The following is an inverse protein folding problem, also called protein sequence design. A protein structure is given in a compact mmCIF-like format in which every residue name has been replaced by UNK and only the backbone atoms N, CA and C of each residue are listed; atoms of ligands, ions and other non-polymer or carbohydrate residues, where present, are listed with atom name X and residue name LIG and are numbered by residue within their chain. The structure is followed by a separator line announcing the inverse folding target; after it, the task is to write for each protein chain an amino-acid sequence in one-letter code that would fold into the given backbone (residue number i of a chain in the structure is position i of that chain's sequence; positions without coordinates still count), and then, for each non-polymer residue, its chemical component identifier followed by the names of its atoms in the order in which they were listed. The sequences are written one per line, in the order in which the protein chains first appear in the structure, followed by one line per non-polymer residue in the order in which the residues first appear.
data_IF_575298451954
#
_entry.id   IF_575298451954
#
_cell.length_a   1.000
_cell.length_b   1.000
_cell.length_c   1.000
_cell.angle_alpha   90.00
_cell.angle_beta   90.00
_cell.angle_gamma   90.00
#
_symmetry.space_group_name_H-M   'P 1'
#
loop_
_entity.id
_entity.type
_entity.pdbx_description
1 polymer ?
#
# COMPACT_ATOMS: atom_id res chain seq x y z
N UNK A 1 -10.28 1.65 -39.18
CA UNK A 1 -9.20 1.47 -38.31
C UNK A 1 -9.18 0.64 -38.01
N UNK A 2 -8.47 -0.46 -38.19
CA UNK A 2 -7.66 -2.18 -37.58
C UNK A 2 -8.39 -2.45 -36.46
N UNK A 3 -8.73 -2.91 -35.72
CA UNK A 3 -9.38 -2.75 -34.18
C UNK A 3 -7.68 -4.13 -34.16
N UNK A 4 -6.66 -3.40 -33.52
CA UNK A 4 -5.49 -4.13 -32.90
C UNK A 4 -6.23 -4.93 -31.67
N UNK A 5 -6.08 -6.46 -32.31
CA UNK A 5 -6.53 -7.56 -31.08
C UNK A 5 -5.19 -7.97 -30.45
N UNK A 6 -5.15 -7.99 -29.09
CA UNK A 6 -4.17 -8.48 -28.11
C UNK A 6 -3.45 -9.76 -28.51
N UNK A 7 -4.16 -10.32 -28.92
CA UNK A 7 -3.88 -12.30 -30.09
C UNK A 7 -3.23 -11.98 -31.14
N UNK A 8 -3.45 -11.02 -31.89
CA UNK A 8 -2.59 -10.60 -33.36
C UNK A 8 -1.36 -9.71 -33.21
N UNK A 9 -0.74 -9.45 -32.02
CA UNK A 9 -0.01 -8.42 -31.83
C UNK A 9 0.97 -9.27 -30.47
N UNK A 10 1.77 -9.59 -31.00
CA UNK A 10 2.89 -10.24 -29.78
C UNK A 10 3.52 -9.29 -28.84
N UNK A 11 3.58 -7.64 -29.72
CA UNK A 11 3.79 -6.73 -28.62
C UNK A 11 3.36 -6.53 -27.52
N UNK A 12 1.74 -6.97 -27.53
CA UNK A 12 0.70 -6.59 -26.59
C UNK A 12 1.13 -7.65 -25.64
N UNK A 13 2.01 -7.73 -23.98
CA UNK A 13 1.68 -8.58 -23.10
C UNK A 13 0.71 -8.28 -21.79
N UNK A 14 -0.01 -9.13 -21.10
CA UNK A 14 -0.94 -8.94 -20.23
C UNK A 14 0.25 -8.90 -19.18
N UNK A 15 0.04 -7.63 -18.03
CA UNK A 15 0.93 -7.70 -17.05
C UNK A 15 0.85 -9.19 -16.51
N UNK A 16 1.52 -9.57 -15.16
CA UNK A 16 1.87 -11.36 -15.17
C UNK A 16 1.58 -10.83 -13.12
N UNK A 17 0.71 -12.08 -12.82
CA UNK A 17 0.65 -12.08 -11.37
C UNK A 17 1.45 -11.86 -10.36
N UNK A 18 3.00 -13.00 -10.62
CA UNK A 18 3.97 -13.32 -10.46
C UNK A 18 5.35 -12.25 -10.81
N UNK A 19 4.74 -11.25 -11.09
CA UNK A 19 5.84 -10.38 -11.34
C UNK A 19 6.19 -8.77 -10.78
N UNK A 20 6.11 -9.31 -9.32
CA UNK A 20 6.05 -7.91 -8.44
C UNK A 20 7.49 -7.62 -7.79
N UNK A 21 7.48 -6.88 -6.74
CA UNK A 21 8.90 -6.19 -5.98
C UNK A 21 7.55 -5.59 -4.49
N UNK A 22 7.85 -6.25 -3.93
CA UNK A 22 7.46 -5.54 -3.08
C UNK A 22 8.78 -4.75 -1.66
N UNK A 23 9.31 -3.28 -1.56
CA UNK A 23 9.92 -2.84 -0.60
C UNK A 23 9.30 -2.27 0.60
N UNK A 24 9.62 -2.98 1.50
CA UNK A 24 8.99 -2.65 3.11
C UNK A 24 10.49 -3.05 3.90
N UNK A 25 10.51 -2.04 4.98
CA UNK A 25 12.11 -2.01 5.84
C UNK A 25 11.89 -3.31 6.25
N UNK A 26 13.26 -3.56 6.35
CA UNK A 26 13.54 -5.09 6.91
C UNK A 26 13.26 -6.55 6.63
N UNK A 27 12.12 -6.71 5.64
CA UNK A 27 11.85 -7.68 4.56
C UNK A 27 12.84 -7.75 3.59
N UNK A 28 13.27 -9.48 3.41
CA UNK A 28 13.74 -9.57 1.92
C UNK A 28 12.74 -9.90 1.15
N UNK A 29 12.58 -9.15 -0.13
CA UNK A 29 11.54 -9.54 -1.34
C UNK A 29 11.43 -11.20 -1.73
N UNK A 30 12.14 -12.19 -1.27
CA UNK A 30 12.06 -13.51 -1.34
C UNK A 30 10.81 -14.26 -0.41
N UNK A 31 11.06 -13.38 1.05
CA UNK A 31 10.34 -14.50 1.61
C UNK A 31 8.30 -13.71 1.60
N UNK A 32 8.49 -12.92 0.00
CA UNK A 32 7.31 -11.90 -0.07
C UNK A 32 6.34 -13.23 -0.62
N UNK A 33 5.35 -13.78 -0.27
CA UNK A 33 3.93 -14.95 -1.20
C UNK A 33 3.66 -13.90 -2.32
N UNK A 34 2.79 -13.26 -0.86
CA UNK A 34 1.54 -12.25 -1.96
C UNK A 34 1.73 -10.99 -1.62
N UNK A 35 0.80 -10.25 -1.95
CA UNK A 35 0.49 -8.69 -1.59
C UNK A 35 -0.69 -8.48 -2.42
N UNK A 36 -1.05 -7.32 -1.66
CA UNK A 36 -2.65 -6.82 -2.12
C UNK A 36 -2.04 -5.75 -3.12
N UNK A 37 -2.78 -5.15 -3.96
CA UNK A 37 -2.44 -3.84 -4.67
C UNK A 37 -3.24 -2.36 -4.10
N UNK A 38 -3.47 -1.47 -3.52
CA UNK A 38 -4.01 -0.49 -3.10
C UNK A 38 -5.32 -0.59 -4.05
N UNK A 39 -6.80 -0.29 -3.06
CA UNK A 39 -7.96 -0.04 -3.49
C UNK A 39 -8.27 0.74 -1.97
N UNK A 40 -9.33 1.11 -2.97
CA UNK A 40 -10.15 2.76 -2.46
C UNK A 40 -11.58 2.65 -2.83
N UNK A 41 -12.79 2.68 -1.84
CA UNK A 41 -14.21 3.19 -1.71
C UNK A 41 -14.36 4.31 -1.79
N UNK A 42 -15.60 4.66 -2.05
CA UNK A 42 -16.09 6.48 -2.21
C UNK A 42 -17.56 5.90 -1.19
N UNK A 43 -17.72 6.77 -0.26
CA UNK A 43 -18.87 6.68 0.18
C UNK A 43 -20.00 7.36 -0.89
N UNK A 44 -21.14 7.08 -0.21
CA UNK A 44 -22.28 7.60 -1.05
C UNK A 44 -23.13 7.97 0.03
N UNK A 45 -23.81 9.48 -0.28
CA UNK A 45 -24.95 9.96 0.12
C UNK A 45 -26.25 10.06 -0.59
N UNK A 46 -27.44 9.30 0.17
CA UNK A 46 -28.46 8.98 -0.70
C UNK A 46 -29.89 10.05 -0.57
N UNK A 47 -30.00 10.61 -1.68
CA UNK A 47 -31.17 11.85 -1.43
C UNK A 47 -32.44 10.97 -2.15
N UNK A 48 -33.87 10.92 -1.53
CA UNK A 48 -35.01 10.18 -1.88
C UNK A 48 -35.68 11.98 -2.06
N UNK A 49 -37.00 11.87 -3.03
CA UNK A 49 -37.15 12.38 -4.12
C UNK A 49 -38.55 11.78 -4.46
N UNK A 50 -40.04 11.72 -3.52
CA UNK A 50 -41.05 10.68 -3.69
C UNK A 50 -40.77 9.32 -4.13
N UNK A 51 -40.74 9.23 -5.65
CA UNK A 51 -40.23 7.42 -6.13
C UNK A 51 -39.14 7.35 -6.66
N UNK A 52 -38.05 8.55 -6.58
CA UNK A 52 -36.69 8.32 -7.39
C UNK A 52 -35.32 8.54 -6.06
N UNK A 53 -34.77 7.66 -5.89
CA UNK A 53 -33.43 7.87 -5.43
C UNK A 53 -32.64 8.60 -5.85
N UNK A 54 -31.76 9.57 -5.69
CA UNK A 54 -30.11 10.24 -6.04
C UNK A 54 -28.81 9.92 -5.52
N UNK A 55 -27.96 9.61 -5.92
CA UNK A 55 -26.72 9.19 -5.13
C UNK A 55 -25.64 10.26 -5.43
N UNK A 56 -25.51 10.65 -4.55
CA UNK A 56 -24.14 11.47 -4.35
C UNK A 56 -22.70 11.23 -4.03
N UNK A 57 -21.62 11.27 -4.13
CA UNK A 57 -20.78 10.40 -4.15
C UNK A 57 -19.86 11.44 -2.79
N UNK A 58 -19.62 10.75 -1.63
CA UNK A 58 -18.88 11.38 -0.40
C UNK A 58 -17.40 11.31 -0.63
N UNK A 59 -16.93 11.17 0.51
CA UNK A 59 -15.14 11.04 0.64
C UNK A 59 -14.71 9.43 0.27
N UNK A 60 -13.45 9.99 -0.64
CA UNK A 60 -12.57 8.97 -0.66
C UNK A 60 -12.11 8.04 0.89
N UNK A 61 -12.00 6.76 0.53
CA UNK A 61 -11.51 5.93 1.89
C UNK A 61 -10.40 5.32 1.23
N UNK A 62 -8.80 4.80 1.16
CA UNK A 62 -8.20 3.70 1.07
C UNK A 62 -8.45 2.36 2.36
N UNK A 63 -7.99 1.15 1.47
CA UNK A 63 -8.61 0.24 2.11
C UNK A 63 -7.18 -0.25 2.33
N UNK A 64 -7.08 -1.29 3.47
CA UNK A 64 -5.92 -1.67 3.71
C UNK A 64 -5.14 -2.52 2.91
N UNK A 65 -4.05 -2.84 2.64
CA UNK A 65 -3.05 -3.91 2.03
C UNK A 65 -2.53 -5.01 2.87
N UNK A 66 -3.08 -6.02 2.77
CA UNK A 66 -2.62 -7.26 2.81
C UNK A 66 -1.50 -8.11 2.62
N UNK A 67 -0.67 -8.49 2.86
CA UNK A 67 0.55 -9.19 2.45
C UNK A 67 0.65 -10.67 3.27
N UNK A 68 1.11 -11.22 2.54
CA UNK A 68 1.44 -12.71 3.09
C UNK A 68 3.22 -12.80 2.92
N UNK A 69 3.50 -13.15 4.04
CA UNK A 69 5.69 -13.67 4.15
C UNK A 69 4.59 -15.06 4.30
N UNK A 70 6.15 -15.66 4.00
CA UNK A 70 6.72 -17.06 4.35
C UNK A 70 7.82 -16.77 5.51
N UNK A 71 7.69 -17.50 6.57
CA UNK A 71 8.39 -17.26 7.91
C UNK A 71 9.75 -18.43 7.72
N UNK A 72 11.36 -18.20 7.45
CA UNK A 72 12.03 -18.58 6.90
C UNK A 72 12.45 -18.50 8.78
N UNK A 73 13.97 -19.92 9.38
CA UNK A 73 14.53 -19.73 10.27
C UNK A 73 15.38 -18.90 9.82
N UNK A 74 16.01 -18.09 9.10
CA UNK A 74 16.58 -17.11 9.09
C UNK A 74 16.40 -16.60 7.41
N UNK A 75 16.27 -15.02 7.72
CA UNK A 75 16.10 -14.50 8.55
C UNK A 75 14.31 -14.69 9.23
N UNK A 76 14.09 -14.41 10.22
CA UNK A 76 12.93 -14.53 11.11
C UNK A 76 12.06 -13.64 11.05
N UNK A 77 10.85 -13.68 9.85
CA UNK A 77 10.06 -12.67 9.93
C UNK A 77 9.18 -12.47 10.90
N UNK A 78 8.64 -13.44 11.67
CA UNK A 78 8.14 -13.53 12.89
C UNK A 78 8.99 -12.39 13.83
N UNK A 79 10.11 -12.70 14.09
CA UNK A 79 10.88 -11.74 15.25
C UNK A 79 11.55 -10.42 14.63
N UNK A 80 11.24 -10.36 13.67
CA UNK A 80 11.58 -8.98 12.34
C UNK A 80 9.91 -8.17 12.85
N UNK A 81 8.57 -9.06 13.07
CA UNK A 81 7.72 -8.01 12.75
C UNK A 81 7.43 -8.13 14.66
N UNK A 82 7.92 -8.77 15.43
CA UNK A 82 7.67 -7.90 16.52
C UNK A 82 8.70 -6.70 16.83
N UNK A 83 10.20 -6.89 16.61
CA UNK A 83 10.84 -5.52 16.59
C UNK A 83 10.26 -4.84 16.00
N UNK A 84 9.78 -4.53 14.62
CA UNK A 84 8.93 -3.11 13.89
C UNK A 84 8.04 -2.97 15.12
N UNK A 85 7.12 -3.56 15.91
CA UNK A 85 6.45 -3.07 16.82
C UNK A 85 6.66 -2.45 17.77
N UNK A 86 7.56 -2.74 18.55
CA UNK A 86 8.75 -2.69 19.34
C UNK A 86 9.18 -1.15 19.35
N UNK A 87 9.70 -1.09 17.89
CA UNK A 87 10.07 0.09 17.62
C UNK A 87 8.96 1.22 17.00
N UNK A 88 7.48 1.02 17.36
CA UNK A 88 6.53 1.77 17.07
C UNK A 88 6.24 2.06 18.44
N UNK A 89 6.85 1.63 19.45
CA UNK A 89 6.40 1.93 20.79
C UNK A 89 5.98 0.89 21.15
N UNK A 90 5.48 -0.21 21.21
CA UNK A 90 4.97 -0.84 22.45
C UNK A 90 6.34 -1.64 23.20
N UNK A 91 5.98 -1.81 24.19
CA UNK A 91 6.91 -2.31 25.34
C UNK A 91 6.37 -3.22 26.20
N UNK A 92 7.21 -4.52 26.15
CA UNK A 92 6.13 -6.05 26.84
C UNK A 92 6.27 -5.16 27.95
N UNK A 93 5.40 -5.85 28.89
CA UNK A 93 5.57 -5.62 30.52
C UNK A 93 6.32 -6.44 31.45
N UNK A 94 6.95 -6.83 31.16
CA UNK A 94 8.10 -7.84 31.77
C UNK A 94 9.45 -6.97 31.50
N UNK A 95 9.53 -6.61 29.98
CA UNK A 95 10.53 -5.37 29.87
C UNK A 95 10.47 -4.43 30.78
N UNK A 96 9.45 -3.80 31.18
CA UNK A 96 8.89 -2.59 31.69
C UNK A 96 9.71 -2.90 33.26
N UNK A 97 9.49 -3.74 33.74
CA UNK A 97 9.88 -4.06 35.20
C UNK A 97 11.03 -4.25 35.51
N UNK A 98 11.83 -4.88 34.13
CA UNK A 98 13.48 -5.67 34.77
C UNK A 98 14.37 -4.54 33.74
N UNK A 99 14.35 -3.61 33.11
CA UNK A 99 14.85 -2.49 32.61
C UNK A 99 15.92 -2.01 33.09
N UNK A 100 17.38 -2.67 33.09
CA UNK A 100 18.33 -1.96 34.13
C UNK A 100 18.66 -0.46 33.79
N UNK A 101 18.13 0.12 32.30
CA UNK A 101 18.28 1.67 32.55
C UNK A 101 17.00 2.35 32.16
N UNK A 102 16.49 1.98 33.51
CA UNK A 102 15.41 2.28 34.40
C UNK A 102 13.96 3.09 33.17
N UNK A 103 13.50 2.56 32.12
CA UNK A 103 12.75 2.62 31.13
C UNK A 103 11.44 1.91 31.83
N UNK A 104 11.26 1.62 33.13
CA UNK A 104 10.26 0.72 33.85
C UNK A 104 10.00 2.17 34.27
N UNK A 105 10.35 3.07 34.79
CA UNK A 105 9.85 4.82 35.28
C UNK A 105 8.62 4.85 34.69
N UNK A 106 7.61 5.32 35.10
CA UNK A 106 6.43 6.00 34.42
C UNK A 106 7.17 6.94 33.88
N UNK A 107 8.19 8.10 34.13
CA UNK A 107 8.45 9.19 33.35
C UNK A 107 8.71 8.82 31.87
N UNK A 108 9.51 7.29 32.43
CA UNK A 108 9.81 6.78 30.29
C UNK A 108 8.77 5.66 29.69
N UNK A 109 7.43 5.97 30.14
CA UNK A 109 6.21 5.34 29.29
C UNK A 109 6.15 5.35 27.65
N UNK A 110 7.09 4.26 26.73
CA UNK A 110 6.80 5.08 25.42
C UNK A 110 5.40 4.27 24.87
N UNK A 111 4.64 5.05 23.95
CA UNK A 111 3.50 4.73 23.46
C UNK A 111 3.49 4.97 22.33
N UNK A 112 2.55 3.98 21.77
CA UNK A 112 2.10 4.09 19.86
C UNK A 112 2.16 5.52 19.48
N UNK A 113 3.00 5.73 18.66
CA UNK A 113 2.58 7.39 17.88
C UNK A 113 2.84 6.61 16.57
N UNK A 114 1.48 7.88 15.78
CA UNK A 114 1.59 7.68 14.37
C UNK A 114 3.13 7.79 13.21
N UNK A 115 4.15 8.43 14.05
CA UNK A 115 5.39 8.89 13.23
C UNK A 115 6.43 7.57 13.36
N UNK A 116 6.60 7.06 15.25
CA UNK A 116 7.19 5.67 14.99
C UNK A 116 7.19 4.82 14.55
N UNK A 117 5.71 4.57 14.12
CA UNK A 117 4.69 3.47 13.42
C UNK A 117 5.19 3.79 11.75
N UNK A 118 5.12 4.79 11.57
CA UNK A 118 5.70 5.25 10.31
C UNK A 118 7.45 4.89 10.05
N UNK A 119 8.00 5.92 10.59
CA UNK A 119 9.32 5.59 10.85
C UNK A 119 9.71 4.06 10.79
N UNK A 120 9.27 2.99 11.47
CA UNK A 120 9.83 1.60 11.81
C UNK A 120 9.60 0.97 10.75
N UNK A 121 8.32 1.24 9.84
CA UNK A 121 8.21 0.93 8.34
C UNK A 121 9.26 1.21 7.33
N UNK A 122 9.58 2.46 7.67
CA UNK A 122 10.54 3.16 6.23
C UNK A 122 10.06 4.48 5.89
N UNK A 123 8.80 4.58 6.75
CA UNK A 123 8.53 5.91 6.06
C UNK A 123 7.36 5.77 4.49
N UNK A 124 7.77 5.18 3.90
CA UNK A 124 7.12 4.74 2.41
C UNK A 124 7.21 2.88 2.35
N UNK A 125 6.21 2.71 1.81
CA UNK A 125 6.04 1.42 0.82
C UNK A 125 6.19 1.23 -0.02
N UNK A 126 6.68 0.46 -1.13
CA UNK A 126 6.53 0.15 -2.40
C UNK A 126 6.09 -0.84 -3.15
N UNK A 127 5.18 -1.30 -3.89
CA UNK A 127 4.85 -2.16 -4.75
C UNK A 127 5.38 -1.93 -6.26
N UNK A 128 5.95 -2.89 -6.91
CA UNK A 128 6.44 -2.35 -8.03
C UNK A 128 6.04 -3.59 -8.70
N UNK A 129 5.51 -3.33 -9.93
CA UNK A 129 5.22 -4.47 -11.30
C UNK A 129 6.20 -4.64 -12.16
N UNK A 130 7.25 -5.59 -12.91
CA UNK A 130 7.79 -5.94 -13.67
C UNK A 130 7.60 -6.44 -14.62
N UNK A 131 8.33 -5.59 -16.04
CA UNK A 131 8.50 -6.27 -17.21
C UNK A 131 9.36 -8.18 -17.13
N UNK A 132 9.69 -8.25 -18.23
CA UNK A 132 10.35 -9.43 -18.74
C UNK A 132 11.69 -9.04 -18.03
N UNK A 133 12.13 -8.14 -18.30
CA UNK A 133 13.65 -7.79 -18.05
C UNK A 133 13.85 -7.12 -16.55
N UNK A 134 12.77 -7.31 -15.78
CA UNK A 134 12.55 -6.87 -14.20
C UNK A 134 12.97 -5.12 -14.35
N UNK A 135 12.60 -4.45 -15.50
CA UNK A 135 12.45 -3.37 -15.14
C UNK A 135 11.41 -3.04 -14.86
N UNK A 136 10.58 -1.92 -13.76
CA UNK A 136 9.48 -1.56 -12.92
C UNK A 136 8.55 -0.69 -14.46
N UNK A 137 7.04 -1.51 -14.76
CA UNK A 137 6.15 -0.68 -15.49
C UNK A 137 5.17 0.14 -14.65
N UNK A 138 4.97 -0.35 -13.54
CA UNK A 138 4.29 0.10 -12.80
C UNK A 138 4.66 -0.19 -11.06
N UNK A 139 4.29 1.32 -10.27
CA UNK A 139 4.88 1.51 -9.24
C UNK A 139 3.45 2.20 -7.92
N UNK A 140 3.55 1.37 -7.56
CA UNK A 140 1.98 1.79 -6.44
C UNK A 140 3.27 2.44 -5.06
N UNK A 141 3.40 4.13 -4.94
CA UNK A 141 3.96 4.36 -3.36
C UNK A 141 2.77 4.56 -2.34
N UNK A 142 2.91 3.74 -1.02
CA UNK A 142 1.92 3.99 0.17
C UNK A 142 2.76 4.99 0.73
N UNK A 143 1.69 5.88 1.18
CA UNK A 143 2.38 6.97 2.39
C UNK A 143 1.93 6.76 3.56
N UNK A 144 3.33 6.82 4.72
CA UNK A 144 2.73 6.85 5.88
C UNK A 144 2.27 5.72 5.93
N UNK A 145 3.05 4.33 5.92
CA UNK A 145 2.32 3.34 5.89
C UNK A 145 2.55 2.50 7.69
N UNK A 146 1.62 1.86 8.60
CA UNK A 146 2.33 1.03 9.27
C UNK A 146 1.39 -0.17 9.71
N UNK A 147 1.93 -1.06 10.19
CA UNK A 147 0.98 -2.54 10.81
C UNK A 147 0.19 -2.25 11.75
N UNK A 148 -1.58 -2.41 11.45
CA UNK A 148 -2.39 -2.37 11.48
C UNK A 148 -2.52 -3.98 12.52
N UNK A 149 -2.22 -4.67 11.87
CA UNK A 149 -2.18 -6.49 12.43
C UNK A 149 -1.21 -6.95 12.10
N UNK A 150 -1.23 -8.22 12.33
CA UNK A 150 -0.17 -9.14 12.16
C UNK A 150 -0.58 -10.72 12.74
N UNK A 151 -0.82 -11.72 12.25
CA UNK A 151 -1.22 -12.66 12.08
C UNK A 151 0.14 -13.66 11.53
N UNK A 152 0.66 -14.53 12.98
CA UNK A 152 1.36 -15.47 12.66
C UNK A 152 1.72 -17.22 11.77
N UNK A 153 0.10 -17.20 11.88
CA UNK A 153 -0.54 -18.28 11.53
C UNK A 153 -0.60 -19.54 11.95
N UNK A 154 -1.40 -20.45 11.97
CA UNK A 154 -1.31 -21.79 12.97
C UNK A 154 -0.44 -22.63 12.74
N UNK A 155 0.16 -23.92 13.84
CA UNK A 155 0.42 -24.68 13.72
C UNK A 155 -0.15 -26.10 13.46
N UNK A 156 -0.05 -26.92 12.63
CA UNK A 156 -0.59 -28.37 12.89
C UNK A 156 0.23 -29.06 12.21
N UNK A 157 0.18 -30.86 12.92
CA UNK A 157 1.25 -31.90 12.84
C UNK A 157 0.65 -32.68 11.60
N UNK A 158 -0.57 -31.97 11.12
CA UNK A 158 -0.54 -32.99 9.87
C UNK A 158 -0.55 -32.55 8.58
N UNK A 159 0.31 -31.23 8.75
CA UNK A 159 0.45 -30.17 7.03
C UNK A 159 2.16 -30.29 7.05
N UNK A 160 2.23 -30.10 6.15
CA UNK A 160 3.59 -30.17 5.61
C UNK A 160 3.57 -28.68 4.95
N UNK A 161 2.38 -27.89 4.79
CA UNK A 161 2.71 -26.66 4.46
C UNK A 161 3.82 -25.67 5.13
N UNK A 162 4.10 -24.78 4.47
CA UNK A 162 5.06 -24.05 4.50
C UNK A 162 4.51 -22.36 5.64
N UNK A 163 4.81 -22.12 7.13
CA UNK A 163 4.40 -21.17 8.58
C UNK A 163 4.11 -19.89 7.53
N UNK A 164 3.11 -19.58 7.50
CA UNK A 164 3.20 -18.14 6.94
C UNK A 164 2.63 -16.82 7.16
N UNK A 165 3.26 -16.15 7.52
CA UNK A 165 2.88 -14.35 8.57
C UNK A 165 1.67 -13.77 7.85
N UNK A 166 1.01 -13.13 7.98
CA UNK A 166 0.00 -12.25 7.24
C UNK A 166 0.27 -11.55 8.03
N UNK A 167 0.16 -10.02 7.15
CA UNK A 167 0.26 -8.72 7.79
C UNK A 167 -0.83 -7.91 6.89
N UNK A 168 -2.02 -7.04 7.62
CA UNK A 168 -2.67 -5.81 7.57
C UNK A 168 -1.86 -4.66 7.26
N UNK A 169 -1.49 -3.92 6.77
CA UNK A 169 -1.06 -2.32 6.24
C UNK A 169 -1.70 -1.08 6.56
N UNK A 170 -1.73 -0.63 7.44
CA UNK A 170 -2.67 1.09 7.05
C UNK A 170 -2.08 2.08 6.19
N UNK A 171 -2.25 2.97 5.49
CA UNK A 171 -1.68 3.98 4.89
C UNK A 171 -2.62 5.19 5.10
N UNK A 172 -2.28 6.39 4.54
CA UNK A 172 -2.86 7.36 4.67
C UNK A 172 -3.55 8.09 3.16
N UNK A 173 -2.44 7.61 2.00
CA UNK A 173 -3.34 7.47 0.63
C UNK A 173 -2.18 6.87 -0.16
N UNK A 174 -2.10 6.30 -1.42
CA UNK A 174 -1.35 5.89 -2.67
C UNK A 174 -1.34 6.80 -4.09
N UNK A 175 -0.10 6.71 -4.40
CA UNK A 175 0.10 7.25 -5.71
C UNK A 175 0.60 5.84 -6.75
N UNK A 176 -0.08 6.04 -7.86
CA UNK A 176 0.78 4.96 -8.93
C UNK A 176 1.20 6.27 -9.93
N UNK A 177 2.75 5.58 -9.84
CA UNK A 177 3.46 6.44 -11.52
C UNK A 177 3.29 4.76 -12.58
N UNK A 178 3.42 4.96 -13.79
CA UNK A 178 3.59 3.91 -14.77
C UNK A 178 4.35 4.46 -15.75
N UNK A 179 5.00 3.79 -16.33
CA UNK A 179 6.20 4.09 -17.56
C UNK A 179 5.62 3.99 -18.81
N UNK A 180 4.19 3.53 -18.63
CA UNK A 180 3.18 3.95 -20.15
C UNK A 180 2.48 4.99 -20.10
N UNK A 181 3.36 5.72 -21.35
CA UNK A 181 2.62 7.22 -21.84
C UNK A 181 1.19 6.92 -22.10
N UNK A 182 -0.19 7.69 -21.31
CA UNK A 182 -1.40 6.83 -22.19
C UNK A 182 -1.45 7.18 -23.67
N UNK A 183 -2.11 6.20 -24.62
CA UNK A 183 -2.02 6.42 -25.92
C UNK A 183 -2.31 7.80 -25.96
N UNK A 184 -1.99 8.14 -27.73
CA UNK A 184 -2.48 9.49 -28.24
C UNK A 184 -4.23 9.60 -28.16
N UNK A 185 -4.60 8.43 -28.24
CA UNK A 185 -6.19 8.31 -28.62
C UNK A 185 -7.15 8.17 -27.11
N UNK A 186 -6.39 8.12 -26.07
CA UNK A 186 -7.30 8.45 -25.06
C UNK A 186 -6.68 10.03 -24.67
N UNK A 187 -5.32 10.64 -25.17
CA UNK A 187 -5.51 12.02 -24.81
C UNK A 187 -6.61 12.70 -25.83
N UNK A 188 -6.80 12.55 -27.24
CA UNK A 188 -8.09 12.91 -27.55
C UNK A 188 -9.38 12.51 -27.49
N UNK A 189 -9.63 11.40 -26.49
CA UNK A 189 -11.07 11.47 -26.01
C UNK A 189 -11.32 12.56 -24.86
N UNK A 190 -10.06 13.17 -24.11
CA UNK A 190 -10.33 14.16 -23.26
C UNK A 190 -10.34 13.32 -21.63
N UNK A 191 -9.71 12.02 -21.89
CA UNK A 191 -9.31 11.48 -20.87
C UNK A 191 -8.24 11.94 -19.75
N UNK A 192 -8.20 12.54 -18.63
CA UNK A 192 -7.11 12.85 -18.00
C UNK A 192 -5.91 13.46 -18.62
N UNK A 193 -6.25 14.46 -19.46
CA UNK A 193 -5.01 15.60 -20.29
C UNK A 193 -5.08 16.40 -18.68
N UNK A 194 -3.49 16.83 -18.06
CA UNK A 194 -3.54 17.97 -16.87
C UNK A 194 -3.36 19.21 -18.11
N UNK A 195 -4.60 19.48 -18.60
CA UNK A 195 -4.55 20.85 -18.68
C UNK A 195 -4.43 21.71 -17.74
N UNK A 196 -3.03 22.46 -17.65
CA UNK A 196 -3.00 23.63 -17.10
C UNK A 196 -3.99 24.87 -17.00
N UNK A 197 -4.29 24.98 -15.54
CA UNK A 197 -5.56 25.58 -15.32
C UNK A 197 -4.64 27.35 -15.79
N UNK A 198 -5.13 27.37 -17.02
CA UNK A 198 -4.43 29.39 -17.55
C UNK A 198 -5.57 29.91 -16.25
N UNK A 199 -4.86 30.20 -15.58
CA UNK A 199 -5.54 32.00 -15.00
C UNK A 199 -5.56 33.33 -15.70
N UNK A 200 -6.87 33.13 -16.16
CA UNK A 200 -7.37 34.11 -17.01
C UNK A 200 -7.22 35.43 -16.21
N UNK A 201 -6.34 36.44 -15.88
CA UNK A 201 -6.02 37.31 -15.37
C UNK A 201 -7.84 38.20 -15.79
N UNK A 202 -8.59 38.44 -14.73
CA UNK A 202 -9.58 39.62 -15.14
C UNK A 202 -8.64 40.78 -15.05
N UNK A 203 -9.15 41.19 -16.85
CA UNK A 203 -9.14 42.66 -17.03
C UNK A 203 -10.10 43.57 -16.88
N UNK A 204 -9.89 44.03 -15.86
CA UNK A 204 -11.18 45.51 -15.53
C UNK A 204 -10.88 46.20 -16.79
N UNK A 205 -12.87 46.31 -17.24
CA UNK A 205 -13.10 47.34 -18.34
C UNK A 205 -12.26 49.07 -18.14
N UNK A 206 -11.77 48.87 -18.39
CA UNK A 206 -11.26 50.78 -19.00
C UNK A 206 -12.09 51.58 -19.41
N UNK A 207 -12.29 52.47 -18.12
CA UNK A 207 -12.57 53.33 -18.84
C UNK A 207 -12.06 54.52 -19.63
#
# INVERSE_FOLDING_TARGET
MATQKFWSDAAIEPKRKYRFLLSFNGIPQWIVKTTGKPNFSVSESEHNFINYKFYYPGRLEWEEVSITLVDPVDPDASHTMLQLIENSGYVAPHNFLNDPQGRGKASNVVTFSKKRAVDAVGGRMYIHMIDEDGAPIETWSLYNPWIKSVNFGDLDYESDELVNVELSIRYDWADLETKVTPSRDLQRAGGFGNTPVTNRGNRAPGV
#
